data_IF_463254334518
#
_entry.id   IF_463254334518
#
_cell.length_a   1.000
_cell.length_b   1.000
_cell.length_c   1.000
_cell.angle_alpha   90.00
_cell.angle_beta   90.00
_cell.angle_gamma   90.00
#
_symmetry.space_group_name_H-M   'P 1'
#
loop_
_entity.id
_entity.type
_entity.pdbx_description
1 polymer ?
#
# COMPACT_ATOMS: atom_id res chain seq x y z
N UNK A 1 -1.52 14.57 2.61
CA UNK A 1 -2.16 13.39 1.88
C UNK A 1 -3.37 13.22 2.42
N UNK A 2 -3.69 12.59 2.10
CA UNK A 2 -5.58 12.04 2.29
C UNK A 2 -5.61 10.40 2.50
N UNK A 3 -6.14 9.60 3.50
CA UNK A 3 -6.41 8.60 3.54
C UNK A 3 -8.25 8.31 4.08
N UNK A 4 -9.05 7.58 3.13
CA UNK A 4 -10.06 6.80 3.48
C UNK A 4 -10.30 5.72 3.31
N UNK A 5 -11.02 5.02 4.41
CA UNK A 5 -11.42 3.78 4.34
C UNK A 5 -12.58 3.32 3.61
N UNK A 6 -12.81 2.26 2.23
CA UNK A 6 -13.97 2.09 1.84
C UNK A 6 -14.62 1.32 3.01
N UNK A 7 -16.08 1.02 3.30
CA UNK A 7 -16.18 0.44 4.18
C UNK A 7 -17.42 -0.89 3.95
N UNK A 8 -17.26 -0.54 1.98
CA UNK A 8 -18.04 -2.16 1.66
C UNK A 8 -17.16 -2.59 1.07
N UNK A 9 -15.81 -1.98 0.66
CA UNK A 9 -14.74 -2.60 0.17
C UNK A 9 -13.50 -3.32 0.90
N UNK A 10 -13.87 -2.32 2.48
CA UNK A 10 -12.92 -2.68 3.67
C UNK A 10 -11.59 -2.68 3.14
N UNK A 11 -11.65 -1.50 1.96
CA UNK A 11 -9.68 -1.34 1.29
C UNK A 11 -9.44 -0.22 1.86
N UNK A 12 -8.16 0.71 2.03
CA UNK A 12 -7.80 2.10 2.52
C UNK A 12 -7.49 2.06 1.22
N UNK A 13 -8.02 3.56 0.66
CA UNK A 13 -7.82 4.06 -0.37
C UNK A 13 -7.19 5.58 -0.13
N UNK A 14 -6.09 5.91 -0.76
CA UNK A 14 -5.75 6.67 -1.21
C UNK A 14 -5.66 8.11 -1.83
N UNK A 15 -5.39 9.85 -2.17
CA UNK A 15 -6.27 10.51 -2.77
C UNK A 15 -4.83 10.67 -3.48
N UNK A 16 -5.20 10.52 -5.36
CA UNK A 16 -4.37 10.50 -6.20
C UNK A 16 -3.47 11.95 -6.10
N UNK A 17 -4.64 12.65 -6.20
CA UNK A 17 -4.02 14.41 -6.81
C UNK A 17 -3.00 15.04 -5.52
N UNK A 18 -3.65 14.01 -4.18
CA UNK A 18 -2.57 14.93 -3.53
C UNK A 18 -1.11 14.00 -3.48
N UNK A 19 -1.12 12.89 -3.59
CA UNK A 19 0.24 11.76 -3.72
C UNK A 19 1.29 12.68 -4.73
N UNK A 20 0.56 12.83 -6.08
CA UNK A 20 0.97 13.16 -7.22
C UNK A 20 1.86 14.73 -6.86
N UNK A 21 0.85 15.76 -6.68
CA UNK A 21 1.62 16.52 -6.11
C UNK A 21 2.82 16.53 -4.88
N UNK A 22 2.67 16.00 -3.82
CA UNK A 22 3.90 15.37 -3.10
C UNK A 22 4.84 14.53 -3.88
N UNK A 23 4.66 14.09 -4.79
CA UNK A 23 5.73 13.38 -5.52
C UNK A 23 6.59 14.49 -6.91
N UNK A 24 6.00 15.99 -6.56
CA UNK A 24 5.92 17.18 -7.83
C UNK A 24 6.00 16.77 -8.72
N UNK A 25 4.93 15.73 -9.09
CA UNK A 25 4.77 15.86 -10.75
C UNK A 25 3.52 16.92 -11.12
N UNK A 26 3.71 17.43 -12.13
CA UNK A 26 3.47 18.67 -13.20
C UNK A 26 1.59 18.61 -13.31
N UNK A 27 0.88 19.04 -13.13
CA UNK A 27 -0.28 18.95 -12.86
C UNK A 27 -0.95 18.62 -14.35
N UNK A 28 -0.79 18.72 -15.39
CA UNK A 28 -0.75 17.89 -17.34
C UNK A 28 -0.53 16.07 -16.89
N UNK A 29 0.81 16.27 -16.34
CA UNK A 29 1.56 14.48 -16.10
C UNK A 29 0.37 13.81 -14.90
N UNK A 30 -0.16 14.71 -13.67
CA UNK A 30 -0.71 14.13 -12.98
C UNK A 30 -2.50 13.55 -13.49
N UNK A 31 -3.04 14.36 -14.04
CA UNK A 31 -4.10 13.89 -15.23
C UNK A 31 -3.92 13.14 -15.62
N UNK A 32 -2.61 12.79 -16.45
CA UNK A 32 -2.57 11.94 -17.95
C UNK A 32 -1.99 10.11 -16.64
N UNK A 33 -1.32 10.22 -15.67
CA UNK A 33 -1.02 8.93 -14.94
C UNK A 33 -2.65 9.03 -14.33
N UNK A 34 -3.19 9.31 -13.68
CA UNK A 34 -4.67 9.31 -13.17
C UNK A 34 -5.75 8.26 -14.27
N UNK A 35 -5.83 9.27 -15.53
CA UNK A 35 -6.58 8.94 -16.90
C UNK A 35 -6.10 7.24 -16.80
N UNK A 36 -5.02 7.10 -16.45
CA UNK A 36 -4.76 5.55 -17.38
C UNK A 36 -5.26 4.37 -16.48
N UNK A 37 -5.95 4.88 -14.76
CA UNK A 37 -6.31 3.96 -14.59
C UNK A 37 -7.97 4.49 -14.01
N UNK A 38 -8.43 4.59 -15.03
CA UNK A 38 -9.65 4.92 -14.78
C UNK A 38 -10.78 4.17 -14.23
N UNK A 39 -10.67 3.22 -14.50
CA UNK A 39 -11.65 1.69 -14.05
C UNK A 39 -11.35 1.46 -12.67
N UNK A 40 -10.01 1.83 -11.99
CA UNK A 40 -9.30 1.70 -10.70
C UNK A 40 -9.67 2.29 -9.86
N UNK A 41 -9.80 3.61 -10.41
CA UNK A 41 -10.45 4.99 -9.40
C UNK A 41 -11.58 4.97 -8.79
N UNK A 42 -12.12 5.24 -7.39
CA UNK A 42 -13.22 6.12 -7.25
C UNK A 42 -13.03 7.62 -7.21
N UNK A 43 -13.73 7.72 -8.17
CA UNK A 43 -13.71 9.57 -7.79
C UNK A 43 -14.90 10.10 -7.01
N UNK A 44 -14.65 11.39 -6.11
CA UNK A 44 -15.97 11.98 -5.68
C UNK A 44 -15.62 13.16 -5.75
N UNK A 45 -17.02 13.97 -5.80
CA UNK A 45 -16.82 15.29 -5.26
C UNK A 45 -16.19 15.87 -4.24
N UNK A 46 -15.35 16.80 -4.42
CA UNK A 46 -14.36 17.87 -3.15
C UNK A 46 -15.85 18.82 -2.58
N UNK A 47 -16.32 18.34 -1.31
CA UNK A 47 -17.42 19.53 -0.80
C UNK A 47 -17.09 20.88 -0.97
N UNK A 48 -15.62 21.34 -0.52
CA UNK A 48 -14.88 22.63 -0.56
C UNK A 48 -14.92 23.62 -2.21
N UNK A 49 -14.32 22.07 -2.95
CA UNK A 49 -14.07 22.78 -4.34
C UNK A 49 -14.75 22.56 -5.73
N UNK A 50 -16.04 21.77 -5.64
CA UNK A 50 -16.63 20.96 -6.55
C UNK A 50 -15.43 20.26 -7.43
N UNK A 51 -14.14 20.30 -7.11
CA UNK A 51 -13.25 19.39 -7.77
C UNK A 51 -13.47 17.80 -7.77
N UNK A 52 -12.57 17.10 -9.04
CA UNK A 52 -12.87 15.75 -8.69
C UNK A 52 -11.78 15.22 -7.84
N UNK A 53 -12.01 14.84 -6.90
CA UNK A 53 -11.25 14.12 -6.12
C UNK A 53 -10.58 12.29 -6.30
N UNK A 54 -9.71 12.39 -7.09
CA UNK A 54 -9.44 10.41 -7.36
C UNK A 54 -9.05 9.65 -6.05
N UNK A 55 -9.39 8.38 -6.24
CA UNK A 55 -8.68 7.47 -4.92
C UNK A 55 -8.54 6.04 -5.79
N UNK A 56 -7.22 5.93 -5.10
CA UNK A 56 -6.71 4.34 -5.48
C UNK A 56 -6.61 3.67 -4.00
N UNK A 57 -7.13 2.31 -4.33
CA UNK A 57 -6.77 0.99 -3.01
C UNK A 57 -5.49 1.39 -3.20
N UNK A 58 -4.73 1.15 -1.86
CA UNK A 58 -3.59 0.98 -1.45
C UNK A 58 -2.92 -0.17 -1.77
N UNK A 59 -3.41 -1.15 -1.74
CA UNK A 59 -2.81 -2.36 -2.75
C UNK A 59 -2.58 -2.47 -4.07
N UNK A 60 -2.92 -1.52 -4.30
CA UNK A 60 -2.45 -0.74 -6.10
C UNK A 60 -1.61 0.45 -6.62
N UNK A 61 -1.34 1.17 -5.41
CA UNK A 61 -0.25 1.51 -5.21
C UNK A 61 1.09 1.70 -5.71
N UNK A 62 1.79 0.21 -5.33
CA UNK A 62 2.47 0.25 -5.79
C UNK A 62 2.92 0.01 -7.69
N UNK A 63 1.95 -0.84 -7.97
CA UNK A 63 1.79 -0.68 -9.70
C UNK A 63 1.64 0.90 -10.35
N UNK A 64 0.78 1.59 -9.71
CA UNK A 64 0.82 2.92 -10.14
C UNK A 64 1.53 3.70 -9.77
N UNK A 65 2.61 3.64 -8.66
CA UNK A 65 3.94 3.87 -8.62
C UNK A 65 4.74 3.67 -9.49
N UNK A 66 5.23 2.27 -10.04
CA UNK A 66 6.00 1.97 -11.11
C UNK A 66 5.68 2.53 -12.01
N UNK A 67 4.59 3.02 -12.55
CA UNK A 67 4.47 3.25 -13.85
C UNK A 67 4.99 4.87 -14.09
N UNK A 68 4.52 5.52 -12.89
CA UNK A 68 5.38 7.25 -13.03
C UNK A 68 6.66 7.33 -12.55
N UNK A 69 7.30 6.20 -12.27
CA UNK A 69 8.83 6.58 -11.79
C UNK A 69 9.69 7.19 -13.14
N UNK A 70 9.02 6.98 -14.24
CA UNK A 70 10.49 7.42 -15.12
C UNK A 70 9.89 9.21 -15.58
N UNK A 71 9.25 9.54 -15.19
CA UNK A 71 8.45 11.38 -15.08
C UNK A 71 8.94 11.65 -13.99
N UNK A 72 9.42 11.21 -12.65
CA UNK A 72 9.88 11.48 -11.50
C UNK A 72 11.13 12.30 -11.70
N UNK A 73 11.23 13.55 -10.85
CA UNK A 73 13.05 13.68 -10.76
C UNK A 73 13.40 13.28 -9.74
N UNK A 74 15.42 13.27 -9.89
CA UNK A 74 15.47 11.81 -8.74
C UNK A 74 15.53 11.60 -7.65
N UNK A 75 15.23 12.92 -7.24
CA UNK A 75 15.16 13.00 -5.68
C UNK A 75 13.71 12.56 -5.52
N UNK A 76 12.50 12.54 -5.68
CA UNK A 76 11.47 12.30 -6.31
C UNK A 76 10.86 10.82 -6.64
N UNK A 77 11.63 10.57 -7.12
CA UNK A 77 11.40 9.16 -7.38
C UNK A 77 12.55 8.44 -6.39
N UNK A 78 13.36 8.61 -5.43
CA UNK A 78 13.90 7.93 -4.27
C UNK A 78 12.72 7.91 -3.51
N UNK A 79 12.14 8.67 -3.17
CA UNK A 79 10.58 8.92 -1.85
C UNK A 79 9.54 8.51 -2.70
N UNK A 80 9.53 8.25 -4.00
CA UNK A 80 8.24 7.36 -4.53
C UNK A 80 8.63 5.87 -4.07
N UNK A 81 9.82 5.50 -4.66
CA UNK A 81 10.01 4.36 -4.52
C UNK A 81 10.34 3.74 -2.71
N UNK A 82 10.48 4.25 -2.10
CA UNK A 82 10.54 3.99 -0.37
C UNK A 82 8.81 3.64 -0.15
N UNK A 83 8.20 4.81 -0.42
CA UNK A 83 6.75 5.03 -0.28
C UNK A 83 5.94 3.74 -0.61
N UNK A 84 5.70 3.27 -2.25
CA UNK A 84 6.20 2.03 -3.09
C UNK A 84 5.93 0.68 -2.53
N UNK A 85 7.28 0.79 -1.55
CA UNK A 85 7.66 -0.84 -0.37
C UNK A 85 6.92 -0.55 0.41
N UNK A 86 6.55 0.74 0.91
CA UNK A 86 5.68 0.75 2.54
C UNK A 86 4.07 0.34 1.97
N UNK A 87 3.61 1.04 0.85
CA UNK A 87 2.78 0.51 0.67
C UNK A 87 2.62 -0.91 0.29
N UNK A 88 3.24 -1.56 -0.51
CA UNK A 88 3.19 -3.02 -0.69
C UNK A 88 3.35 -3.69 1.25
N UNK A 89 3.90 -3.43 1.90
CA UNK A 89 4.32 -3.69 3.17
C UNK A 89 2.49 -3.70 3.65
N UNK A 90 1.99 -2.59 3.47
CA UNK A 90 0.85 -2.27 4.31
C UNK A 90 -0.29 -3.19 3.30
N UNK A 91 -0.42 -3.63 2.30
CA UNK A 91 -1.33 -4.25 1.26
C UNK A 91 -1.34 -5.51 1.66
N UNK A 92 -0.20 -5.78 2.64
CA UNK A 92 -0.12 -7.49 3.11
C UNK A 92 -1.12 -7.95 4.42
N UNK A 93 -1.28 -6.71 5.10
CA UNK A 93 -1.67 -6.12 6.33
C UNK A 93 -2.86 -6.16 5.93
N UNK A 94 -3.69 -5.44 5.39
CA UNK A 94 -5.24 -4.77 5.24
C UNK A 94 -6.27 -6.10 5.71
N UNK A 95 -5.88 -7.24 4.50
CA UNK A 95 -6.63 -8.56 4.96
C UNK A 95 -7.07 -9.00 5.98
N UNK A 96 -5.61 -9.18 7.07
CA UNK A 96 -5.82 -9.22 7.93
C UNK A 96 -6.94 -8.52 8.98
N UNK A 97 -6.44 -7.17 9.52
CA UNK A 97 -7.34 -6.49 9.33
C UNK A 97 -8.57 -6.43 9.22
N UNK A 98 -9.59 -6.78 7.66
CA UNK A 98 -10.55 -6.81 7.33
C UNK A 98 -11.21 -8.16 8.39
N UNK A 99 -10.56 -9.39 7.82
CA UNK A 99 -10.75 -10.27 8.96
C UNK A 99 -10.73 -10.21 10.40
N UNK A 100 -10.16 -9.63 11.15
CA UNK A 100 -10.34 -9.22 12.43
C UNK A 100 -11.29 -8.65 12.63
N UNK A 101 -11.70 -7.66 11.68
CA UNK A 101 -13.43 -6.70 11.98
C UNK A 101 -14.94 -7.35 12.22
N UNK A 102 -14.13 -8.60 10.96
CA UNK A 102 -15.46 -9.41 10.46
C UNK A 102 -15.53 -10.39 11.73
N UNK A 103 -14.41 -10.67 12.41
CA UNK A 103 -14.49 -11.90 13.56
C UNK A 103 -15.10 -11.29 14.90
N UNK A 104 -15.17 -10.00 14.87
CA UNK A 104 -15.99 -9.59 15.77
C UNK A 104 -17.97 -8.91 15.77
N UNK A 105 -18.20 -10.38 14.93
CA UNK A 105 -19.87 -10.15 14.92
C UNK A 105 -19.91 -11.15 16.67
N UNK A 106 -21.05 -10.25 17.43
CA UNK A 106 -21.20 -10.71 18.16
C UNK A 106 -22.37 -12.07 18.68
N UNK A 107 -22.34 -13.40 17.70
CA UNK A 107 -23.24 -14.08 17.72
C UNK A 107 -22.79 -15.39 17.20
N UNK A 108 -21.68 -15.39 17.80
CA UNK A 108 -21.40 -16.84 17.56
C UNK A 108 -19.43 -16.91 18.54
N UNK A 109 -19.59 -16.94 19.62
CA UNK A 109 -17.88 -17.54 20.37
C UNK A 109 -16.96 -16.75 19.41
N UNK A 110 -17.44 -15.63 19.58
CA UNK A 110 -15.67 -14.66 18.69
C UNK A 110 -14.53 -14.97 19.67
N UNK A 111 -13.05 -15.13 18.42
CA UNK A 111 -12.01 -15.47 19.24
C UNK A 111 -11.34 -14.20 19.60
N UNK A 112 -10.97 -13.86 20.45
CA UNK A 112 -10.63 -12.86 21.57
C UNK A 112 -9.28 -12.26 20.43
N UNK A 113 -9.08 -10.92 20.05
CA UNK A 113 -7.74 -10.69 19.28
C UNK A 113 -6.64 -10.31 19.98
N UNK A 114 -6.65 -10.59 21.15
CA UNK A 114 -5.65 -10.50 22.07
C UNK A 114 -5.03 -12.06 22.10
N UNK A 115 -5.54 -13.06 22.13
CA UNK A 115 -5.10 -14.31 21.98
C UNK A 115 -4.31 -14.62 20.48
N UNK A 116 -4.72 -13.59 19.50
CA UNK A 116 -4.23 -13.85 18.41
C UNK A 116 -2.50 -12.91 18.14
N UNK A 117 -2.85 -11.85 19.06
CA UNK A 117 -1.81 -11.21 19.11
C UNK A 117 -0.68 -11.53 19.96
N UNK A 118 -0.99 -12.25 20.72
CA UNK A 118 -0.11 -12.85 21.96
C UNK A 118 0.71 -14.11 21.49
N UNK A 119 -0.10 -15.08 20.56
CA UNK A 119 0.01 -16.23 19.60
C UNK A 119 0.64 -16.54 18.41
N UNK A 120 0.57 -14.94 17.99
CA UNK A 120 1.31 -14.28 16.98
C UNK A 120 3.39 -14.85 17.09
N UNK A 121 3.56 -15.76 16.80
CA UNK A 121 4.75 -16.30 17.34
C UNK A 121 5.64 -15.55 15.96
N UNK A 122 6.52 -15.03 16.59
CA UNK A 122 7.46 -14.16 15.80
C UNK A 122 8.18 -14.80 14.21
N UNK A 123 7.90 -14.02 13.47
CA UNK A 123 8.88 -14.75 11.83
C UNK A 123 10.27 -14.80 12.18
N UNK A 124 10.31 -15.99 12.74
CA UNK A 124 11.75 -16.55 12.72
C UNK A 124 12.78 -15.12 10.88
N UNK A 125 13.40 -14.71 11.18
CA UNK A 125 13.92 -14.31 10.25
C UNK A 125 14.35 -15.36 9.22
N UNK A 126 13.78 -15.04 7.52
CA UNK A 126 14.37 -16.51 7.14
C UNK A 126 16.00 -16.02 7.18
N UNK A 127 16.61 -17.43 7.29
CA UNK A 127 18.29 -17.62 7.36
C UNK A 127 18.43 -17.55 5.60
N UNK A 128 19.36 -16.74 5.82
CA UNK A 128 19.55 -17.07 4.34
C UNK A 128 20.48 -17.93 3.84
N UNK A 129 20.40 -18.32 2.46
CA UNK A 129 20.59 -19.73 1.25
C UNK A 129 22.51 -19.21 1.65
N UNK A 130 22.84 -20.85 1.98
CA UNK A 130 23.75 -20.85 2.11
C UNK A 130 25.14 -20.23 1.63
N UNK A 131 26.16 -19.77 2.32
CA UNK A 131 27.78 -19.97 1.19
C UNK A 131 28.67 -20.55 1.95
N UNK A 132 28.65 -22.06 1.26
CA UNK A 132 29.70 -22.57 1.12
C UNK A 132 31.04 -22.77 0.79
N UNK A 133 31.55 -22.22 1.39
CA UNK A 133 33.44 -22.02 0.79
C UNK A 133 34.34 -23.12 1.44
N UNK A 134 34.64 -24.21 0.63
CA UNK A 134 35.27 -25.32 0.82
C UNK A 134 37.15 -24.39 0.96
N UNK A 135 37.57 -25.68 1.23
CA UNK A 135 38.89 -25.35 1.49
C UNK A 135 39.61 -25.09 2.43
N UNK A 136 40.44 -26.15 3.01
CA UNK A 136 41.53 -26.65 2.69
C UNK A 136 42.29 -27.49 4.05
N UNK A 137 42.60 -28.76 4.54
CA UNK A 137 43.33 -29.43 3.20
C UNK A 137 44.64 -30.18 4.30
N UNK A 138 44.38 -31.63 3.59
CA UNK A 138 45.61 -32.31 4.29
C UNK A 138 46.83 -32.15 4.16
N UNK A 139 47.64 -32.35 5.11
CA UNK A 139 49.20 -33.00 5.15
C UNK A 139 49.67 -33.11 6.46
#
# INVERSE_FOLDING_TARGET
MQFQLNLETLEVLMELNALLQWFGLPLVQSQAAIAMWEDNILTKEDPDTGHPLHYLPVSMLPNFIDQILDQLSAESRAQAILFRDRSHALSAVIPIAAMLKLSKKPEDGGIDPDYVLHNASPLKPSQGIASANTTQGAL
#
